data_IF_075638842135
#
_entry.id   IF_075638842135
#
_cell.length_a   1.000
_cell.length_b   1.000
_cell.length_c   1.000
_cell.angle_alpha   90.00
_cell.angle_beta   90.00
_cell.angle_gamma   90.00
#
_symmetry.space_group_name_H-M   'P 1'
#
loop_
_entity.id
_entity.type
_entity.pdbx_description
1 polymer ?
#
# COMPACT_ATOMS: atom_id res chain seq x y z
N UNK A 1 11.34 -26.43 15.03
CA UNK A 1 9.97 -26.05 14.07
C UNK A 1 9.85 -26.08 13.04
N UNK A 2 8.61 -26.49 12.41
CA UNK A 2 8.59 -26.14 10.77
C UNK A 2 8.09 -24.96 10.44
N UNK A 3 8.88 -24.19 9.67
CA UNK A 3 8.42 -22.55 9.43
C UNK A 3 7.10 -22.57 9.14
N UNK A 4 6.52 -23.22 8.33
CA UNK A 4 4.54 -23.24 8.64
C UNK A 4 3.84 -23.11 10.07
N UNK A 5 4.57 -23.33 10.91
CA UNK A 5 3.96 -23.30 11.97
C UNK A 5 4.70 -21.93 12.53
N UNK A 6 5.74 -22.09 12.89
CA UNK A 6 5.90 -20.49 13.35
C UNK A 6 5.43 -19.06 12.77
N UNK A 7 5.78 -18.90 11.37
CA UNK A 7 4.77 -17.20 11.47
C UNK A 7 3.24 -17.48 12.30
N UNK A 8 2.61 -18.47 12.41
CA UNK A 8 1.95 -18.87 13.00
C UNK A 8 1.47 -18.23 14.42
N UNK A 9 2.38 -19.13 15.07
CA UNK A 9 2.90 -18.49 16.54
C UNK A 9 3.61 -17.06 17.07
N UNK A 10 4.17 -16.39 15.96
CA UNK A 10 4.83 -15.37 15.71
C UNK A 10 3.47 -14.39 15.70
N UNK A 11 2.40 -14.58 14.76
CA UNK A 11 1.43 -13.32 14.68
C UNK A 11 0.68 -13.72 15.84
N UNK A 12 0.32 -14.88 16.16
CA UNK A 12 -0.29 -14.59 17.59
C UNK A 12 0.40 -13.88 18.94
N UNK A 13 1.75 -14.44 18.93
CA UNK A 13 2.32 -13.52 19.94
C UNK A 13 2.54 -12.02 20.11
N UNK A 14 2.14 -11.41 18.35
CA UNK A 14 2.67 -10.32 17.83
C UNK A 14 1.27 -9.28 18.59
N UNK A 15 0.28 -10.24 18.40
CA UNK A 15 -1.47 -9.85 18.34
C UNK A 15 -1.14 -9.67 19.76
N UNK A 16 -0.61 -10.80 21.22
CA UNK A 16 -0.82 -10.11 22.24
C UNK A 16 -0.15 -8.90 23.23
N UNK A 17 1.12 -9.08 22.39
CA UNK A 17 1.85 -7.93 22.88
C UNK A 17 1.16 -6.65 22.21
N UNK A 18 0.89 -6.25 20.91
CA UNK A 18 -0.14 -5.21 20.71
C UNK A 18 -1.02 -4.74 21.70
N UNK A 19 -1.83 -6.11 22.12
CA UNK A 19 -2.94 -5.79 23.02
C UNK A 19 -2.53 -5.52 24.30
N UNK A 20 -1.20 -6.02 25.05
CA UNK A 20 -1.15 -6.14 26.09
C UNK A 20 -0.17 -4.39 26.05
N UNK A 21 0.01 -3.35 25.16
CA UNK A 21 0.52 -2.08 24.83
C UNK A 21 1.93 -1.81 24.82
N UNK A 22 2.57 -3.28 24.53
CA UNK A 22 4.10 -3.28 24.41
C UNK A 22 3.75 -3.14 22.56
N UNK A 23 3.81 -2.10 22.12
CA UNK A 23 3.26 -1.78 20.95
C UNK A 23 5.35 -2.11 20.07
N UNK A 24 6.07 -1.64 20.63
CA UNK A 24 7.96 -2.32 20.08
C UNK A 24 7.76 -3.55 19.88
N UNK A 25 7.12 -4.29 21.17
CA UNK A 25 7.64 -5.43 21.01
C UNK A 25 7.09 -6.21 19.95
N UNK A 26 5.71 -5.89 20.03
CA UNK A 26 4.65 -6.51 18.81
C UNK A 26 4.98 -6.01 17.22
N UNK A 27 5.72 -5.14 17.04
CA UNK A 27 6.41 -4.64 15.67
C UNK A 27 7.31 -5.58 15.42
N UNK A 28 8.10 -5.45 16.49
CA UNK A 28 9.48 -6.42 16.18
C UNK A 28 9.03 -7.98 16.01
N UNK A 29 7.71 -8.71 16.54
CA UNK A 29 7.40 -10.08 16.16
C UNK A 29 6.72 -10.08 14.67
N UNK A 30 6.05 -8.88 14.93
CA UNK A 30 5.58 -8.72 13.32
C UNK A 30 6.56 -9.15 12.06
N UNK A 31 7.59 -8.36 12.39
CA UNK A 31 8.79 -8.69 11.22
C UNK A 31 9.25 -9.87 11.20
N UNK A 32 9.72 -10.46 12.64
CA UNK A 32 9.68 -11.69 12.57
C UNK A 32 9.19 -12.66 11.97
N UNK A 33 7.27 -12.05 11.69
CA UNK A 33 6.35 -13.04 11.31
C UNK A 33 6.43 -13.16 9.59
N UNK A 34 6.52 -11.48 9.37
CA UNK A 34 6.65 -11.49 7.64
C UNK A 34 7.97 -12.23 7.07
N UNK A 35 8.89 -12.15 7.69
CA UNK A 35 10.05 -12.52 7.16
C UNK A 35 10.19 -13.90 7.01
N UNK A 36 10.00 -14.43 8.06
CA UNK A 36 9.21 -16.47 8.31
C UNK A 36 8.54 -16.89 7.15
N UNK A 37 7.85 -15.61 6.52
CA UNK A 37 6.75 -15.98 5.87
C UNK A 37 7.76 -15.64 3.84
N UNK A 38 8.34 -14.89 4.02
CA UNK A 38 9.08 -14.85 2.96
C UNK A 38 10.30 -15.91 2.65
N UNK A 39 10.65 -16.74 4.00
CA UNK A 39 11.61 -17.61 4.00
C UNK A 39 10.66 -19.06 3.30
N UNK A 40 9.44 -18.86 3.63
CA UNK A 40 8.81 -20.42 3.29
C UNK A 40 8.48 -20.28 1.82
N UNK A 41 7.99 -19.06 1.31
CA UNK A 41 7.63 -18.74 0.06
C UNK A 41 9.13 -19.04 -0.81
N UNK A 42 9.99 -18.68 -0.63
CA UNK A 42 11.10 -18.77 -1.31
C UNK A 42 11.67 -20.27 -1.44
N UNK A 43 11.53 -20.99 -0.27
CA UNK A 43 11.56 -22.74 0.18
C UNK A 43 10.66 -23.36 -0.54
N UNK A 44 9.11 -22.83 -0.88
CA UNK A 44 8.19 -23.62 -1.72
C UNK A 44 8.76 -23.89 -2.98
N UNK A 45 8.53 -22.74 -3.54
CA UNK A 45 8.87 -22.34 -5.37
C UNK A 45 9.64 -23.67 -5.50
N UNK A 46 10.24 -24.41 -4.68
CA UNK A 46 11.32 -25.19 -5.19
C UNK A 46 10.46 -27.01 -4.85
N UNK A 47 9.36 -27.02 -4.13
CA UNK A 47 8.72 -28.19 -3.57
C UNK A 47 7.28 -28.71 -3.58
N UNK A 48 6.15 -27.71 -4.03
CA UNK A 48 4.54 -28.19 -3.81
C UNK A 48 3.79 -26.77 -3.95
N UNK A 49 2.76 -27.65 -5.32
CA UNK A 49 2.22 -26.43 -5.40
C UNK A 49 0.72 -26.82 -5.12
N UNK A 50 0.52 -27.23 -3.74
CA UNK A 50 -0.43 -27.25 -2.67
C UNK A 50 -1.17 -26.58 -1.72
N UNK A 51 0.05 -25.81 -1.13
CA UNK A 51 -0.36 -25.17 -0.07
C UNK A 51 -0.77 -23.41 -0.73
N UNK A 52 -1.92 -23.36 -1.28
CA UNK A 52 -2.89 -22.69 -1.53
C UNK A 52 -3.31 -21.99 0.16
N UNK A 53 -2.28 -20.75 0.43
CA UNK A 53 -2.94 -20.11 1.89
C UNK A 53 -4.02 -19.28 1.98
N UNK A 54 -4.98 -19.31 1.91
CA UNK A 54 -5.96 -18.06 1.76
C UNK A 54 -5.33 -16.87 2.42
N UNK A 55 -4.89 -16.09 1.23
CA UNK A 55 -3.87 -15.05 1.25
C UNK A 55 -4.51 -14.24 1.98
N UNK A 56 -6.01 -13.55 1.96
CA UNK A 56 -6.60 -12.81 2.35
C UNK A 56 -7.32 -12.95 4.03
N UNK A 57 -7.37 -13.95 4.34
CA UNK A 57 -7.96 -14.48 5.94
C UNK A 57 -6.71 -14.96 6.13
N UNK A 58 -5.33 -15.16 6.44
CA UNK A 58 -4.45 -15.79 7.05
C UNK A 58 -2.68 -14.97 6.90
N UNK A 59 -2.87 -14.03 5.64
CA UNK A 59 -1.84 -13.27 5.32
C UNK A 59 -1.38 -12.10 5.20
N UNK A 60 -2.38 -11.57 4.17
CA UNK A 60 -3.15 -10.22 4.25
C UNK A 60 -2.99 -9.74 5.50
N UNK A 61 -4.03 -9.75 6.41
CA UNK A 61 -3.58 -9.38 7.63
C UNK A 61 -2.78 -9.28 8.41
N UNK A 62 -1.48 -10.01 8.31
CA UNK A 62 -0.23 -9.99 9.48
C UNK A 62 0.43 -8.67 9.04
N UNK A 63 0.75 -8.16 7.35
CA UNK A 63 0.97 -7.08 7.21
C UNK A 63 0.31 -5.79 6.89
N UNK A 64 -1.25 -6.00 7.50
CA UNK A 64 -2.10 -4.99 7.65
C UNK A 64 -2.15 -4.16 9.25
N UNK A 65 -2.16 -5.47 10.37
CA UNK A 65 -1.37 -5.21 11.53
C UNK A 65 -0.15 -4.36 11.63
N UNK A 66 0.47 -5.34 11.01
CA UNK A 66 2.20 -4.05 11.30
C UNK A 66 1.90 -3.23 10.52
N UNK A 67 1.06 -2.40 9.40
CA UNK A 67 0.98 -1.07 9.25
C UNK A 67 0.55 -0.06 9.82
N UNK A 68 -0.83 -0.95 10.48
CA UNK A 68 -1.47 -0.30 11.76
C UNK A 68 -0.41 0.38 12.76
N UNK A 69 0.18 -0.52 13.39
CA UNK A 69 1.41 -0.25 14.25
C UNK A 69 2.34 1.15 13.53
N UNK A 70 3.05 0.94 12.41
CA UNK A 70 3.92 1.34 12.28
C UNK A 70 3.22 3.12 11.72
N UNK A 71 2.10 3.42 11.03
CA UNK A 71 1.18 4.67 10.60
C UNK A 71 0.48 4.92 12.03
N UNK A 72 0.63 4.66 12.94
CA UNK A 72 0.33 5.85 14.02
C UNK A 72 0.74 7.05 14.41
N UNK A 73 2.33 7.09 13.90
CA UNK A 73 2.61 8.37 13.48
C UNK A 73 3.48 8.43 12.66
N UNK A 74 4.32 9.62 12.77
CA UNK A 74 5.20 10.13 11.16
C UNK A 74 6.77 9.18 11.45
N UNK A 75 7.05 8.52 12.27
CA UNK A 75 8.53 8.10 12.88
C UNK A 75 9.15 6.99 12.32
N UNK A 76 7.66 5.73 11.25
CA UNK A 76 8.19 5.15 10.77
C UNK A 76 7.72 5.35 9.48
N UNK A 77 7.23 6.03 8.86
CA UNK A 77 6.47 6.02 7.57
C UNK A 77 7.47 5.31 5.98
N UNK A 78 8.85 5.47 6.40
CA UNK A 78 9.90 4.80 5.29
C UNK A 78 9.38 3.38 5.66
N UNK A 79 9.69 2.74 6.56
CA UNK A 79 9.11 1.09 6.79
C UNK A 79 7.94 0.77 6.69
N UNK A 80 6.48 1.53 6.51
CA UNK A 80 5.52 1.55 6.49
C UNK A 80 5.34 1.27 4.68
N UNK A 81 5.82 2.34 4.09
CA UNK A 81 6.09 1.63 2.56
C UNK A 81 6.56 0.69 2.38
N UNK A 82 7.56 -0.04 3.18
CA UNK A 82 8.15 -0.97 2.57
C UNK A 82 7.21 -2.14 2.97
N UNK A 83 6.40 -2.53 4.38
CA UNK A 83 5.65 -2.95 4.40
C UNK A 83 4.47 -3.18 3.15
N UNK A 84 4.28 -2.04 2.76
CA UNK A 84 3.09 -2.05 1.51
C UNK A 84 3.44 -2.30 0.30
N UNK A 85 4.85 -2.40 0.00
CA UNK A 85 5.41 -2.93 -1.05
C UNK A 85 5.37 -4.21 -1.43
N UNK A 86 6.00 -4.96 0.20
CA UNK A 86 6.08 -6.41 0.45
C UNK A 86 4.31 -6.81 0.62
N UNK A 87 3.81 -6.32 0.77
CA UNK A 87 1.92 -6.75 1.10
C UNK A 87 1.41 -7.06 -0.42
N UNK A 88 2.14 -5.98 -1.68
CA UNK A 88 1.67 -5.88 -3.43
C UNK A 88 2.05 -7.11 -3.53
N UNK A 89 3.60 -7.18 -3.28
CA UNK A 89 4.13 -8.33 -3.99
C UNK A 89 3.37 -9.45 -3.83
N UNK A 90 3.15 -9.93 -2.43
CA UNK A 90 2.31 -10.39 -1.66
C UNK A 90 1.14 -11.27 -2.43
N UNK A 91 0.72 -9.84 -2.95
CA UNK A 91 -0.92 -10.36 -3.54
C UNK A 91 -0.48 -10.46 -4.92
N UNK A 92 0.52 -10.27 -5.84
CA UNK A 92 0.54 -10.25 -7.07
C UNK A 92 1.13 -11.49 -7.15
N UNK A 93 2.23 -12.62 -5.79
CA UNK A 93 2.61 -13.38 -6.37
C UNK A 93 1.43 -14.37 -6.05
N UNK A 94 0.26 -14.29 -4.95
CA UNK A 94 -1.05 -15.06 -5.32
C UNK A 94 -1.68 -15.17 -6.18
N UNK A 95 -1.95 -13.70 -7.09
CA UNK A 95 -2.83 -13.58 -8.22
C UNK A 95 -2.14 -14.55 -9.63
N UNK A 96 -0.81 -14.60 -9.48
CA UNK A 96 -0.17 -15.48 -10.70
C UNK A 96 0.03 -16.53 -10.62
N UNK A 97 0.07 -16.97 -9.62
CA UNK A 97 1.03 -18.06 -9.54
C UNK A 97 2.16 -17.91 -9.65
N UNK A 98 3.58 -19.51 -9.53
CA UNK A 98 4.56 -19.41 -9.57
C UNK A 98 5.28 -19.19 -11.15
N UNK A 99 4.95 -19.30 -12.06
CA UNK A 99 4.83 -19.17 -13.37
C UNK A 99 5.40 -18.02 -14.13
N UNK A 100 4.75 -16.94 -13.30
CA UNK A 100 4.99 -15.40 -13.62
C UNK A 100 5.67 -14.80 -12.62
N UNK A 101 6.51 -15.40 -11.64
CA UNK A 101 6.62 -14.29 -10.63
C UNK A 101 7.79 -14.04 -10.78
N UNK A 102 8.79 -15.07 -11.23
CA UNK A 102 10.45 -14.13 -11.71
C UNK A 102 10.13 -13.16 -12.65
N UNK A 103 9.41 -13.29 -13.51
CA UNK A 103 9.16 -11.69 -14.61
C UNK A 103 8.50 -10.42 -13.70
N UNK A 104 7.30 -11.20 -13.11
CA UNK A 104 7.02 -9.55 -12.04
C UNK A 104 8.10 -9.21 -10.83
N UNK A 105 8.69 -10.18 -10.43
CA UNK A 105 9.56 -9.95 -9.64
C UNK A 105 10.78 -8.90 -10.09
N UNK A 106 11.32 -9.05 -11.50
CA UNK A 106 12.04 -8.85 -12.03
C UNK A 106 11.30 -7.23 -12.54
N UNK A 107 10.13 -7.24 -12.93
CA UNK A 107 9.71 -5.89 -12.94
C UNK A 107 9.26 -4.62 -11.73
N UNK A 108 8.86 -5.44 -10.96
CA UNK A 108 8.61 -5.04 -9.52
C UNK A 108 9.80 -4.33 -8.72
N UNK A 109 11.13 -5.12 -9.15
CA UNK A 109 12.75 -4.79 -8.50
C UNK A 109 12.71 -3.46 -9.79
N UNK A 110 12.72 -3.38 -10.86
CA UNK A 110 12.78 -1.87 -11.34
C UNK A 110 11.75 -0.83 -10.88
N UNK A 111 11.35 -0.75 -10.25
CA UNK A 111 9.74 0.13 -10.17
C UNK A 111 9.80 -0.36 -8.15
N UNK A 112 10.43 -1.03 -7.32
CA UNK A 112 10.68 -0.51 -5.82
C UNK A 112 11.75 -0.28 -5.78
N UNK A 113 11.23 1.22 -4.97
CA UNK A 113 12.42 2.17 -4.17
C UNK A 113 12.75 1.35 -3.05
N UNK A 114 12.67 0.42 -2.37
CA UNK A 114 13.12 -0.28 -1.18
C UNK A 114 13.58 -2.09 -1.67
N UNK A 115 14.05 -2.37 -1.38
CA UNK A 115 14.89 -3.69 -1.15
C UNK A 115 15.14 -3.91 0.79
N UNK A 116 14.07 -4.70 1.54
CA UNK A 116 13.76 -4.79 2.19
C UNK A 116 15.00 -6.33 2.79
N UNK A 117 15.84 -6.18 3.38
CA UNK A 117 16.48 -7.61 3.79
C UNK A 117 16.19 -8.10 5.20
N UNK A 118 15.54 -8.86 5.69
CA UNK A 118 15.18 -8.90 6.85
C UNK A 118 16.63 -9.61 7.91
N UNK A 119 17.00 -8.32 8.73
CA UNK A 119 18.46 -8.99 9.97
C UNK A 119 17.46 -9.69 10.89
N UNK A 120 17.72 -11.10 10.61
CA UNK A 120 17.28 -11.40 12.10
C UNK A 120 17.97 -11.42 13.40
N UNK A 121 19.07 -10.95 13.48
CA UNK A 121 20.19 -10.42 14.29
C UNK A 121 19.94 -9.69 14.94
N UNK A 122 19.14 -8.79 14.47
CA UNK A 122 18.53 -7.39 15.30
C UNK A 122 17.04 -7.17 15.20
N UNK A 123 16.34 -8.10 14.37
CA UNK A 123 14.81 -8.35 15.16
C UNK A 123 14.20 -7.33 13.28
N UNK A 124 15.48 -6.64 12.75
CA UNK A 124 14.69 -5.32 12.38
C UNK A 124 15.10 -5.53 10.48
N UNK A 125 13.79 -4.97 9.66
CA UNK A 125 14.14 -4.75 8.14
C UNK A 125 15.42 -3.81 7.82
N UNK A 126 16.83 -4.59 7.16
CA UNK A 126 17.03 -3.40 6.39
C UNK A 126 16.68 -2.95 5.35
N UNK A 127 16.67 -1.73 5.24
CA UNK A 127 15.90 -0.92 4.00
C UNK A 127 17.26 -0.71 3.15
N UNK A 128 17.50 -1.30 2.30
CA UNK A 128 18.12 -1.04 0.99
C UNK A 128 17.46 0.07 -0.03
N UNK A 129 17.48 1.46 0.58
CA UNK A 129 17.04 2.12 -0.45
C UNK A 129 17.51 2.04 -2.23
N UNK A 130 16.23 1.91 -2.81
CA UNK A 130 17.16 2.25 -4.41
C UNK A 130 17.06 3.43 -4.69
N UNK A 131 17.57 4.38 -5.08
CA UNK A 131 17.80 5.84 -5.38
C UNK A 131 16.25 5.67 -6.25
N UNK A 132 15.40 6.58 -5.64
CA UNK A 132 14.41 6.88 -7.05
C UNK A 132 14.37 7.35 -8.06
N UNK A 133 13.83 6.07 -8.98
CA UNK A 133 14.13 6.44 -10.15
C UNK A 133 14.05 8.23 -10.84
N UNK A 134 15.35 8.78 -11.28
CA UNK A 134 14.99 9.95 -11.39
C UNK A 134 13.73 11.00 -11.79
N UNK A 135 13.27 11.33 -10.62
CA UNK A 135 11.92 11.52 -11.03
C UNK A 135 12.11 12.90 -11.42
N UNK A 136 11.45 13.32 -12.51
CA UNK A 136 11.78 14.54 -12.92
C UNK A 136 11.28 15.61 -12.33
N UNK A 137 12.27 16.88 -12.05
CA UNK A 137 12.05 17.99 -11.52
C UNK A 137 10.24 18.47 -11.23
N UNK A 138 10.04 18.51 -9.47
CA UNK A 138 8.91 18.77 -9.54
C UNK A 138 7.40 17.47 -9.68
N UNK A 139 7.78 16.52 -9.25
CA UNK A 139 6.88 15.05 -8.97
C UNK A 139 6.32 14.83 -7.75
N UNK A 140 5.53 15.13 -7.31
CA UNK A 140 5.03 13.98 -6.10
C UNK A 140 4.51 12.77 -6.60
N UNK A 141 4.89 11.55 -5.80
CA UNK A 141 4.03 10.15 -5.33
C UNK A 141 3.24 10.33 -4.21
N UNK A 142 1.60 9.83 -4.65
CA UNK A 142 0.73 9.75 -3.38
C UNK A 142 0.67 8.14 -3.12
N UNK A 143 1.16 7.74 -1.93
CA UNK A 143 0.54 6.00 -1.90
C UNK A 143 -0.39 6.35 -0.89
N UNK A 144 -1.30 5.26 -1.23
CA UNK A 144 -2.97 5.18 -0.46
C UNK A 144 -2.39 3.49 0.51
N UNK A 145 -3.04 3.96 1.75
CA UNK A 145 -2.99 2.74 2.93
C UNK A 145 -4.43 2.31 3.48
N UNK A 146 -5.17 1.36 2.81
CA UNK A 146 -6.17 1.09 3.69
C UNK A 146 -6.24 0.21 4.56
N UNK A 147 -6.64 0.76 5.62
CA UNK A 147 -6.89 -0.42 7.00
C UNK A 147 -8.42 -0.46 7.29
N UNK A 148 -8.87 -1.40 8.05
CA UNK A 148 -10.21 -1.58 7.83
C UNK A 148 -10.93 0.01 8.67
N UNK A 149 -10.15 0.34 9.80
CA UNK A 149 -10.52 1.30 10.39
C UNK A 149 -10.25 3.05 10.28
N UNK A 150 -8.93 2.86 9.14
CA UNK A 150 -8.37 4.13 9.13
C UNK A 150 -8.12 3.80 7.35
N UNK A 151 -8.07 5.14 7.16
CA UNK A 151 -7.36 5.53 5.67
C UNK A 151 -6.51 6.41 6.05
N UNK A 152 -5.26 6.17 5.06
CA UNK A 152 -3.99 6.92 5.02
C UNK A 152 -3.48 7.29 3.87
N UNK A 153 -2.99 8.27 3.52
CA UNK A 153 -2.48 9.07 2.65
C UNK A 153 -0.75 9.71 2.80
N UNK A 154 0.36 8.71 1.69
CA UNK A 154 1.03 9.19 2.33
C UNK A 154 1.91 9.58 1.05
N UNK A 155 2.49 10.99 0.90
CA UNK A 155 3.25 11.70 0.09
C UNK A 155 4.68 11.46 -0.29
N UNK A 156 5.16 10.82 -1.00
CA UNK A 156 6.36 11.55 -1.29
C UNK A 156 6.94 12.33 -2.26
N UNK A 157 7.70 13.88 -1.83
CA UNK A 157 8.14 14.57 -2.98
C UNK A 157 9.44 14.40 -3.06
N UNK A 158 9.76 15.18 -4.92
CA UNK A 158 11.49 14.72 -4.89
C UNK A 158 12.45 14.71 -4.70
N UNK A 159 12.30 15.79 -3.16
CA UNK A 159 13.28 15.69 -2.12
C UNK A 159 13.30 14.72 -1.65
N UNK A 160 12.75 13.06 -1.69
CA UNK A 160 12.21 12.08 -0.61
C UNK A 160 11.93 12.55 0.72
N UNK A 161 11.10 13.49 0.94
CA UNK A 161 10.13 13.86 2.02
C UNK A 161 8.96 13.01 2.12
N UNK A 162 8.80 12.16 3.06
CA UNK A 162 7.26 11.60 3.56
C UNK A 162 6.68 12.85 4.42
N UNK A 163 5.23 12.49 3.99
CA UNK A 163 4.34 13.19 4.92
C UNK A 163 3.06 12.44 4.90
N UNK A 164 2.58 12.42 5.88
CA UNK A 164 1.64 11.36 6.12
C UNK A 164 0.05 11.94 6.51
N UNK A 165 -1.29 11.90 5.89
CA UNK A 165 -2.36 12.47 6.10
C UNK A 165 -2.88 10.99 6.63
N UNK A 166 -4.37 11.59 7.37
CA UNK A 166 -5.31 10.78 7.60
C UNK A 166 -6.70 11.12 6.61
N UNK A 167 -7.18 10.83 6.21
CA UNK A 167 -8.45 10.26 5.61
C UNK A 167 -9.82 10.11 6.26
N UNK A 168 -10.19 11.49 6.45
CA UNK A 168 -11.51 11.39 7.47
C UNK A 168 -12.71 10.18 7.12
N UNK A 169 -12.67 9.25 6.98
CA UNK A 169 -13.40 8.10 6.53
C UNK A 169 -13.02 6.96 6.82
N UNK A 170 -13.39 6.09 7.24
CA UNK A 170 -12.95 4.36 7.59
C UNK A 170 -12.91 3.73 6.30
N UNK A 171 -11.79 2.72 6.36
CA UNK A 171 -11.16 1.94 4.73
C UNK A 171 -12.81 1.38 4.67
N UNK A 172 -13.89 0.60 5.08
CA UNK A 172 -14.51 -0.21 4.50
C UNK A 172 -15.91 0.83 3.89
N UNK A 173 -16.11 2.18 4.43
CA UNK A 173 -16.53 3.13 3.97
C UNK A 173 -16.18 3.29 2.57
N UNK A 174 -14.54 4.17 2.44
CA UNK A 174 -14.08 3.85 1.35
C UNK A 174 -14.35 2.94 0.42
N UNK A 175 -14.42 1.80 0.31
CA UNK A 175 -14.30 0.41 -0.05
C UNK A 175 -15.61 0.72 -1.01
N UNK A 176 -16.59 1.36 0.01
CA UNK A 176 -18.30 1.23 -0.82
C UNK A 176 -18.05 2.22 -1.62
N UNK A 177 -17.95 3.31 -1.28
CA UNK A 177 -18.26 4.18 -2.14
C UNK A 177 -17.11 4.14 -3.68
N UNK A 178 -16.16 3.88 -3.40
CA UNK A 178 -15.08 3.17 -4.65
C UNK A 178 -15.70 2.31 -5.38
N UNK A 179 -16.18 1.36 -4.68
CA UNK A 179 -17.36 0.40 -5.53
C UNK A 179 -18.80 1.10 -6.29
N UNK A 180 -18.95 2.38 -5.64
CA UNK A 180 -20.39 2.55 -6.09
C UNK A 180 -20.09 3.87 -6.97
N UNK A 181 -18.75 4.09 -6.98
CA UNK A 181 -18.10 5.35 -7.99
C UNK A 181 -18.31 4.54 -9.07
N UNK A 182 -17.07 3.89 -9.41
CA UNK A 182 -17.37 2.25 -10.37
C UNK A 182 -18.19 2.33 -11.16
N UNK A 183 -19.14 1.63 -10.29
CA UNK A 183 -20.41 1.13 -11.19
C UNK A 183 -21.42 2.87 -11.43
N UNK A 184 -21.01 3.66 -11.04
CA UNK A 184 -21.18 5.15 -11.59
C UNK A 184 -20.90 5.45 -12.96
N UNK A 185 -19.56 5.37 -13.17
CA UNK A 185 -18.79 6.10 -14.13
C UNK A 185 -18.95 5.15 -15.16
N UNK A 186 -19.13 3.82 -14.98
CA UNK A 186 -19.55 2.67 -16.62
C UNK A 186 -21.01 2.91 -16.99
N UNK A 187 -21.86 3.93 -16.60
CA UNK A 187 -22.96 4.73 -16.84
C UNK A 187 -22.97 5.89 -17.26
N UNK A 188 -22.37 5.96 -18.63
CA UNK A 188 -22.00 7.10 -19.78
C UNK A 188 -23.27 7.88 -19.88
N UNK A 189 -24.26 7.55 -19.84
CA UNK A 189 -26.11 8.46 -20.05
C UNK A 189 -26.30 8.68 -18.93
N UNK A 190 -25.55 9.36 -17.53
CA UNK A 190 -26.02 9.92 -16.47
C UNK A 190 -24.78 10.69 -15.69
N UNK A 191 -24.89 11.72 -15.50
CA UNK A 191 -23.84 12.74 -14.45
C UNK A 191 -23.57 12.26 -13.29
N UNK A 192 -24.24 10.59 -12.59
CA UNK A 192 -24.70 10.59 -11.34
C UNK A 192 -24.13 10.51 -10.76
N UNK A 193 -22.68 10.37 -11.36
CA UNK A 193 -21.27 10.06 -10.52
C UNK A 193 -21.03 11.27 -9.85
N UNK A 194 -21.43 12.33 -9.95
CA UNK A 194 -20.61 13.50 -9.94
C UNK A 194 -20.51 13.81 -8.25
N UNK A 195 -21.16 13.88 -7.56
CA UNK A 195 -21.52 13.97 -6.12
C UNK A 195 -20.69 13.34 -5.46
N UNK A 196 -20.78 11.97 -5.40
CA UNK A 196 -19.45 10.92 -5.32
C UNK A 196 -18.04 11.32 -5.57
N UNK A 197 -18.07 11.18 -6.81
CA UNK A 197 -16.31 12.21 -7.05
C UNK A 197 -16.10 13.03 -6.43
N UNK A 198 -17.08 13.86 -6.01
CA UNK A 198 -16.61 15.32 -5.34
C UNK A 198 -16.83 15.09 -3.65
N UNK A 199 -17.26 14.30 -3.41
CA UNK A 199 -17.02 13.30 -2.14
C UNK A 199 -15.77 12.94 -1.64
N UNK A 200 -15.53 12.16 -2.74
CA UNK A 200 -13.99 11.39 -2.89
C UNK A 200 -13.00 12.13 -3.02
N UNK A 201 -13.04 13.39 -3.89
CA UNK A 201 -12.36 14.56 -4.24
C UNK A 201 -11.79 14.74 -3.00
N UNK A 202 -12.95 15.44 -2.07
CA UNK A 202 -12.95 15.86 -0.71
C UNK A 202 -11.98 15.18 0.40
N UNK A 203 -12.20 14.00 0.52
CA UNK A 203 -11.73 13.01 1.36
C UNK A 203 -10.31 13.19 0.29
N UNK A 204 -9.89 12.47 -0.42
CA UNK A 204 -8.49 12.48 -0.96
C UNK A 204 -7.46 12.64 -1.17
N UNK A 205 -8.09 14.12 -1.97
CA UNK A 205 -7.45 14.99 -2.87
C UNK A 205 -7.23 16.40 -1.75
N UNK A 206 -8.16 17.09 -1.59
CA UNK A 206 -8.48 18.39 -0.88
C UNK A 206 -7.02 18.57 0.70
N UNK A 207 -6.98 17.73 1.10
CA UNK A 207 -6.11 17.56 1.97
C UNK A 207 -4.65 17.45 1.65
N UNK A 208 -4.09 17.07 0.23
CA UNK A 208 -2.96 17.18 0.25
C UNK A 208 -2.86 18.21 -0.90
N UNK A 209 -3.61 19.11 -1.28
CA UNK A 209 -3.27 20.15 -1.80
C UNK A 209 -2.55 21.20 -1.50
N UNK A 210 -2.57 21.58 -0.30
CA UNK A 210 -1.14 22.20 0.34
C UNK A 210 0.05 21.43 -0.07
N UNK A 211 0.67 20.28 0.52
CA UNK A 211 1.67 19.73 0.52
C UNK A 211 2.04 18.97 -1.13
N UNK A 212 1.10 19.33 -2.12
CA UNK A 212 1.14 19.14 -3.55
C UNK A 212 2.24 20.23 -4.27
N UNK A 213 2.46 21.63 -3.67
CA UNK A 213 3.35 22.43 -3.73
C UNK A 213 3.39 22.88 -4.91
N UNK A 214 2.42 22.88 -5.77
CA UNK A 214 2.67 23.29 -7.25
C UNK A 214 3.32 22.02 -8.04
N UNK A 215 3.44 21.05 -7.22
CA UNK A 215 4.28 20.02 -8.30
C UNK A 215 3.21 19.74 -10.01
N UNK A 216 4.29 19.92 -10.82
CA UNK A 216 3.84 19.70 -12.33
C UNK A 216 3.11 18.07 -12.20
N UNK A 217 3.46 17.42 -11.51
CA UNK A 217 3.21 15.60 -11.76
C UNK A 217 2.59 15.16 -10.40
N UNK A 218 1.92 14.74 -10.62
CA UNK A 218 1.32 13.51 -9.47
C UNK A 218 0.86 12.18 -9.75
N UNK A 219 2.07 11.31 -9.47
CA UNK A 219 1.85 9.78 -9.21
C UNK A 219 1.20 8.78 -8.14
N UNK A 220 -0.39 8.05 -8.50
CA UNK A 220 -1.17 7.34 -7.56
C UNK A 220 -0.25 6.23 -7.49
N UNK A 221 0.00 5.71 -6.04
CA UNK A 221 0.37 4.26 -5.96
C UNK A 221 -0.83 3.74 -4.84
N UNK A 222 -1.88 3.08 -5.08
CA UNK A 222 -3.06 2.88 -4.81
C UNK A 222 -3.14 1.53 -3.67
N UNK A 223 -3.49 1.55 -2.80
CA UNK A 223 -3.75 -0.01 -2.18
C UNK A 223 -5.32 -0.44 -2.23
N UNK A 224 -5.69 -1.43 -1.92
CA UNK A 224 -6.81 -2.12 -2.26
C UNK A 224 -8.27 -1.57 -3.08
N UNK A 225 -9.02 -1.12 -2.89
CA UNK A 225 -10.44 -0.57 -3.69
C UNK A 225 -10.11 0.78 -4.41
N UNK A 226 -9.28 1.43 -4.25
CA UNK A 226 -8.68 2.40 -4.76
C UNK A 226 -8.34 2.41 -6.25
N UNK A 227 -7.81 0.84 -6.85
CA UNK A 227 -6.89 0.73 -7.85
C UNK A 227 -8.60 0.47 -8.99
N UNK A 228 -9.53 0.46 -8.50
CA UNK A 228 -10.82 0.29 -9.39
C UNK A 228 -11.48 1.17 -10.05
N UNK A 229 -11.05 2.57 -9.50
CA UNK A 229 -11.17 3.64 -10.07
C UNK A 229 -9.79 4.76 -10.89
N UNK A 230 -10.46 5.35 -11.70
CA UNK A 230 -9.47 6.32 -12.33
C UNK A 230 -9.52 7.89 -11.40
N UNK A 231 -8.22 7.92 -10.92
CA UNK A 231 -8.42 8.95 -9.82
C UNK A 231 -8.56 10.80 -10.60
N UNK A 232 -8.03 10.54 -11.73
CA UNK A 232 -8.21 11.56 -13.01
C UNK A 232 -9.71 12.00 -13.32
N UNK A 233 -10.82 10.97 -12.88
CA UNK A 233 -12.14 11.36 -12.57
C UNK A 233 -12.99 11.62 -11.48
N UNK A 234 -12.04 12.13 -10.06
CA UNK A 234 -12.43 12.84 -9.21
C UNK A 234 -12.39 14.43 -9.19
N UNK A 235 -13.85 14.90 -9.04
CA UNK A 235 -14.35 16.37 -9.51
C UNK A 235 -14.32 17.25 -8.07
N UNK A 236 -13.33 18.76 -7.97
CA UNK A 236 -12.89 19.68 -7.66
C UNK A 236 -14.53 20.61 -6.93
N UNK A 237 -15.79 20.19 -7.54
CA UNK A 237 -16.68 20.85 -7.79
C UNK A 237 -16.67 21.73 -8.88
N UNK A 238 -15.58 22.11 -9.62
CA UNK A 238 -15.70 23.70 -11.00
C UNK A 238 -14.86 22.30 -11.82
N UNK A 239 -13.72 21.31 -11.88
CA UNK A 239 -13.00 20.81 -12.81
C UNK A 239 -12.53 19.44 -12.15
N UNK A 240 -12.29 18.60 -12.96
CA UNK A 240 -11.86 17.25 -12.89
C UNK A 240 -10.36 17.22 -12.11
N UNK A 241 -9.81 16.41 -11.04
CA UNK A 241 -8.40 15.94 -10.99
C UNK A 241 -7.49 15.80 -12.43
N UNK A 242 -7.76 15.82 -13.38
CA UNK A 242 -6.68 15.21 -15.16
C UNK A 242 -6.76 16.53 -15.38
N UNK A 243 -7.89 17.73 -15.31
CA UNK A 243 -7.54 19.34 -16.00
C UNK A 243 -7.11 19.75 -15.11
N UNK A 244 -6.55 19.89 -13.81
CA UNK A 244 -5.58 20.70 -12.99
C UNK A 244 -3.97 20.17 -13.25
N UNK A 245 -3.99 18.81 -13.58
CA UNK A 245 -2.76 18.13 -14.21
C UNK A 245 -2.22 18.44 -15.59
N UNK A 246 -2.05 19.62 -15.69
CA UNK A 246 -2.03 19.93 -17.67
C UNK A 246 -1.00 18.86 -18.14
N UNK A 247 0.35 18.21 -17.09
CA UNK A 247 0.88 17.25 -17.82
C UNK A 247 0.90 15.70 -16.72
N UNK A 248 0.76 14.37 -17.59
CA UNK A 248 1.26 13.54 -17.35
C UNK A 248 0.52 12.83 -15.89
N UNK A 249 -0.90 12.61 -15.57
CA UNK A 249 -1.48 11.33 -14.90
C UNK A 249 -0.64 10.24 -15.17
N UNK A 250 0.69 10.03 -14.51
CA UNK A 250 1.05 8.24 -15.16
C UNK A 250 0.55 7.35 -14.01
N UNK A 251 -0.28 6.61 -14.62
CA UNK A 251 -0.68 5.24 -13.48
C UNK A 251 0.47 4.57 -13.45
N UNK A 252 0.74 4.29 -11.78
CA UNK A 252 2.02 3.27 -11.09
C UNK A 252 1.47 1.86 -11.96
N UNK A 253 1.96 1.42 -14.02
CA UNK A 253 2.15 0.29 -14.02
C UNK A 253 2.65 -1.01 -13.33
N UNK A 254 1.98 -1.81 -12.51
CA UNK A 254 2.58 -2.71 -12.27
C UNK A 254 3.22 -3.71 -12.59
#
# INVERSE_FOLDING_TARGET
>A
MRPDSLYRWQWQAARLLAQNGDRQGAIVTYRQTIATLQQIRGGILAASRNLQFDFRDEIEPIYRELLTLLLADDTNLDEALVVLDLLRLAEVQEFYGDDCVEVAQALAQTSQRYVATYIHSKGQYQLAQQPAPATRDNTTIVYSVILADQVYLITETSQGQHQRFVVPISGSELEEQVITLRLQLENRATNAYRPLASQLYDSLIRPLEASLGGSDTLVFVHDGALRQIPMAALYDGQRFLIERSRSRLRPASA
#
